data_IF_611113742809
#
_entry.id   IF_611113742809
#
_cell.length_a   1.000
_cell.length_b   1.000
_cell.length_c   1.000
_cell.angle_alpha   90.00
_cell.angle_beta   90.00
_cell.angle_gamma   90.00
#
_symmetry.space_group_name_H-M   'P 1'
#
loop_
_entity.id
_entity.type
_entity.pdbx_description
1 polymer ?
#
# COMPACT_ATOMS: atom_id res chain seq x y z
N UNK A 1 26.41 2.59 21.27
CA UNK A 1 24.70 1.79 21.50
C UNK A 1 23.74 2.25 21.44
N UNK A 2 22.92 2.44 20.46
CA UNK A 2 22.64 1.24 19.14
C UNK A 2 21.34 1.55 18.25
N UNK A 3 22.08 2.56 17.08
CA UNK A 3 21.08 2.53 16.01
C UNK A 3 21.73 2.66 14.98
N UNK A 4 22.03 1.48 14.69
CA UNK A 4 22.25 0.39 13.45
C UNK A 4 20.73 0.10 13.25
N UNK A 5 20.11 1.14 12.62
CA UNK A 5 18.95 0.98 11.88
C UNK A 5 19.36 0.23 10.32
N UNK A 6 19.23 -1.12 10.69
CA UNK A 6 19.03 -1.90 9.15
C UNK A 6 18.92 -1.01 7.78
N UNK A 7 20.46 -0.90 7.53
CA UNK A 7 20.64 -0.60 6.32
C UNK A 7 20.17 -1.87 4.82
N UNK A 8 19.26 -2.18 4.84
CA UNK A 8 18.43 -3.26 4.45
C UNK A 8 18.39 -2.85 2.96
N UNK A 9 19.44 -2.45 2.43
CA UNK A 9 19.82 -3.21 0.68
C UNK A 9 18.60 -2.91 0.16
N UNK A 10 17.85 -1.44 -0.72
CA UNK A 10 17.40 -1.03 -1.43
C UNK A 10 17.42 -1.48 -2.34
N UNK A 11 18.41 -2.61 -2.83
CA UNK A 11 18.64 -2.53 -4.18
C UNK A 11 18.20 -4.26 -4.05
N UNK A 12 17.92 -4.85 -2.68
CA UNK A 12 17.03 -6.49 -3.34
C UNK A 12 15.70 -5.83 -3.54
N UNK A 13 15.16 -5.05 -3.63
CA UNK A 13 13.72 -4.68 -4.34
C UNK A 13 13.76 -4.76 -5.47
N UNK A 14 14.79 -5.19 -6.30
CA UNK A 14 14.65 -4.80 -7.87
C UNK A 14 15.13 -6.22 -8.42
N UNK A 15 13.73 -7.38 -8.20
CA UNK A 15 14.07 -8.46 -8.69
C UNK A 15 13.78 -7.94 -10.18
N UNK A 16 14.27 -8.87 -11.43
CA UNK A 16 14.40 -8.73 -12.31
C UNK A 16 13.46 -8.37 -13.42
N UNK A 17 13.09 -7.31 -14.35
CA UNK A 17 12.17 -7.57 -14.78
C UNK A 17 11.80 -9.02 -15.66
N UNK A 18 11.32 -10.44 -15.00
CA UNK A 18 11.20 -11.30 -15.33
C UNK A 18 9.36 -10.75 -16.23
N UNK A 19 9.48 -10.52 -17.23
CA UNK A 19 9.04 -10.34 -18.22
C UNK A 19 7.11 -10.75 -17.79
N UNK A 20 6.60 -9.74 -17.44
CA UNK A 20 5.24 -9.21 -17.53
C UNK A 20 4.94 -8.75 -18.38
N UNK A 21 4.57 -9.41 -19.40
CA UNK A 21 3.91 -8.99 -20.86
C UNK A 21 2.34 -8.40 -20.14
N UNK A 22 2.87 -7.31 -20.66
CA UNK A 22 1.30 -6.45 -20.63
C UNK A 22 0.65 -6.99 -21.52
N UNK A 23 -0.57 -7.29 -20.79
CA UNK A 23 -1.86 -8.09 -20.59
C UNK A 23 -3.21 -8.11 -19.85
N UNK A 24 -3.43 -6.42 -20.34
CA UNK A 24 -4.81 -6.65 -20.40
C UNK A 24 -5.52 -7.63 -20.08
N UNK A 25 -6.45 -8.46 -18.83
CA UNK A 25 -6.72 -9.56 -19.19
C UNK A 25 -8.21 -9.47 -19.12
N UNK A 26 -8.90 -9.45 -20.64
CA UNK A 26 -10.46 -9.67 -20.07
C UNK A 26 -10.69 -10.66 -20.46
N UNK A 27 -11.20 -11.28 -18.92
CA UNK A 27 -11.59 -12.70 -18.39
C UNK A 27 -13.09 -12.54 -18.61
N UNK A 28 -13.47 -13.04 -19.82
CA UNK A 28 -15.31 -13.06 -19.97
C UNK A 28 -15.30 -15.01 -19.46
N UNK A 29 -15.89 -15.10 -18.03
CA UNK A 29 -16.27 -16.03 -17.68
C UNK A 29 -17.69 -16.55 -18.05
N UNK A 30 -18.08 -17.43 -18.24
CA UNK A 30 -19.42 -17.73 -18.75
C UNK A 30 -20.36 -17.46 -17.38
N UNK A 31 -21.81 -16.83 -17.92
CA UNK A 31 -22.36 -17.18 -16.82
C UNK A 31 -23.36 -18.10 -16.53
N UNK A 32 -23.19 -18.25 -15.20
CA UNK A 32 -24.64 -19.24 -14.94
C UNK A 32 -24.01 -20.17 -13.31
N UNK A 33 -23.36 -19.32 -12.41
CA UNK A 33 -22.81 -19.80 -11.27
C UNK A 33 -23.07 -18.53 -10.18
N UNK A 34 -24.65 -18.50 -9.39
CA UNK A 34 -24.78 -18.30 -8.67
C UNK A 34 -24.07 -17.10 -8.11
N UNK A 35 -24.99 -15.45 -7.68
CA UNK A 35 -24.35 -14.55 -6.67
C UNK A 35 -23.41 -14.56 -5.89
N UNK A 36 -22.82 -15.43 -5.32
CA UNK A 36 -21.22 -15.26 -4.48
C UNK A 36 -20.45 -14.84 -5.79
N UNK A 37 -20.40 -15.70 -6.66
CA UNK A 37 -19.12 -15.65 -8.25
C UNK A 37 -18.88 -14.21 -8.52
N UNK A 38 -19.50 -13.07 -7.89
CA UNK A 38 -19.69 -11.80 -8.82
C UNK A 38 -18.14 -11.19 -7.11
N UNK A 39 -18.41 -11.52 -6.07
CA UNK A 39 -17.07 -11.01 -5.54
C UNK A 39 -15.68 -11.40 -5.91
N UNK A 40 -15.35 -12.48 -6.14
CA UNK A 40 -13.95 -13.19 -6.42
C UNK A 40 -13.53 -12.26 -7.71
N UNK A 41 -14.24 -11.26 -8.77
CA UNK A 41 -14.20 -10.98 -9.58
C UNK A 41 -14.02 -8.83 -9.30
N UNK A 42 -14.44 -8.81 -8.31
CA UNK A 42 -14.06 -7.66 -7.65
C UNK A 42 -12.89 -6.75 -7.60
N UNK A 43 -11.96 -5.75 -7.85
CA UNK A 43 -11.06 -5.53 -7.12
C UNK A 43 -10.98 -5.08 -5.57
N UNK A 44 -9.98 -5.67 -4.84
CA UNK A 44 -10.45 -5.69 -3.48
C UNK A 44 -9.43 -4.84 -2.77
N UNK A 45 -9.66 -4.39 -1.59
CA UNK A 45 -8.63 -2.84 -1.17
C UNK A 45 -8.77 -3.58 -0.16
N UNK A 46 -7.35 -3.45 0.95
CA UNK A 46 -6.91 -4.23 2.38
C UNK A 46 -6.49 -3.18 3.26
N UNK A 47 -7.57 -2.34 4.03
CA UNK A 47 -6.72 -1.34 4.83
C UNK A 47 -6.34 -1.77 6.27
N UNK A 48 -4.99 -1.39 6.80
CA UNK A 48 -4.83 -1.87 8.12
C UNK A 48 -5.02 -0.76 9.09
N UNK A 49 -5.51 -0.82 10.34
CA UNK A 49 -6.16 0.36 10.89
C UNK A 49 -5.15 -0.26 12.60
N UNK A 50 -4.88 0.54 13.29
CA UNK A 50 -4.41 0.68 14.61
C UNK A 50 -2.84 1.23 14.59
N UNK A 51 -2.87 1.36 16.26
CA UNK A 51 -1.70 2.68 16.46
C UNK A 51 -0.53 2.10 15.97
N UNK A 52 0.53 3.31 15.83
CA UNK A 52 1.71 2.98 15.13
C UNK A 52 2.84 1.97 16.14
N UNK A 53 3.80 1.61 15.52
CA UNK A 53 4.81 0.44 16.05
C UNK A 53 3.93 -0.96 15.90
N UNK A 54 2.72 -0.91 15.65
CA UNK A 54 2.07 -2.26 15.57
C UNK A 54 2.51 -3.56 14.59
N UNK A 55 3.12 -3.38 14.04
CA UNK A 55 3.66 -4.34 12.92
C UNK A 55 2.63 -4.32 11.80
N UNK A 56 1.60 -3.20 11.32
CA UNK A 56 1.28 -3.19 9.87
C UNK A 56 1.60 -2.78 9.01
N UNK A 57 2.89 -2.47 8.62
CA UNK A 57 3.25 -2.27 7.47
C UNK A 57 4.05 -3.50 7.64
N UNK A 58 4.67 -4.45 8.54
CA UNK A 58 5.40 -5.74 8.41
C UNK A 58 4.18 -6.31 8.15
N UNK A 59 2.71 -6.60 8.25
CA UNK A 59 2.30 -7.22 8.13
C UNK A 59 1.40 -7.40 6.41
N UNK A 60 1.21 -5.74 5.91
CA UNK A 60 1.06 -5.68 4.58
C UNK A 60 1.71 -6.26 3.41
N UNK A 61 3.11 -5.99 4.06
CA UNK A 61 4.37 -6.31 2.96
C UNK A 61 4.49 -7.79 2.89
N UNK A 62 4.10 -8.72 4.06
CA UNK A 62 4.40 -10.03 4.08
C UNK A 62 3.00 -10.47 2.90
N UNK A 63 2.03 -10.21 3.49
CA UNK A 63 0.54 -10.76 2.84
C UNK A 63 0.71 -10.46 1.45
N UNK A 64 1.17 -9.12 0.69
CA UNK A 64 1.16 -8.81 -0.91
C UNK A 64 2.56 -9.57 -1.32
N UNK A 65 3.37 -9.94 -0.66
CA UNK A 65 4.10 -11.32 -1.17
C UNK A 65 3.53 -12.64 -1.18
N UNK A 66 3.19 -12.91 0.03
CA UNK A 66 2.59 -14.07 -0.32
C UNK A 66 1.37 -14.39 -1.58
N UNK A 67 0.56 -12.99 -1.80
CA UNK A 67 -0.49 -12.64 -2.44
C UNK A 67 0.02 -12.97 -3.93
N UNK A 68 0.80 -12.20 -3.93
CA UNK A 68 2.13 -12.24 -5.40
C UNK A 68 2.59 -13.58 -5.99
N UNK A 69 3.46 -14.12 -4.59
CA UNK A 69 3.76 -15.84 -5.13
C UNK A 69 1.89 -16.78 -5.33
N UNK A 70 1.12 -16.63 -5.05
CA UNK A 70 0.13 -17.42 -5.66
C UNK A 70 -0.33 -16.77 -6.71
N UNK A 71 -0.26 -15.30 -7.41
CA UNK A 71 -0.13 -14.99 -8.60
C UNK A 71 -1.49 -13.90 -8.96
N UNK A 72 -2.06 -13.75 -7.16
CA UNK A 72 -2.35 -12.40 -7.31
C UNK A 72 -1.87 -11.39 -7.40
N UNK A 73 -2.01 -10.43 -8.56
CA UNK A 73 -1.19 -8.75 -8.64
C UNK A 73 -1.87 -7.98 -7.56
N UNK A 74 -1.17 -8.04 -6.40
CA UNK A 74 -1.47 -6.80 -5.47
C UNK A 74 -0.27 -5.84 -5.07
N UNK A 75 -0.39 -4.88 -4.51
CA UNK A 75 0.31 -3.71 -4.43
C UNK A 75 0.03 -3.08 -2.96
N UNK A 76 1.19 -2.71 -2.19
CA UNK A 76 1.15 -1.94 -1.13
C UNK A 76 1.72 -0.79 -0.97
N UNK A 77 0.57 -0.22 -0.47
CA UNK A 77 0.27 1.82 -0.03
C UNK A 77 0.51 2.17 0.85
N UNK A 78 1.89 2.60 1.28
CA UNK A 78 2.16 3.16 2.40
C UNK A 78 1.88 4.93 2.43
N UNK A 79 0.94 4.87 3.40
CA UNK A 79 0.81 6.79 3.63
C UNK A 79 2.03 7.50 4.41
N UNK A 80 2.56 6.68 5.16
CA UNK A 80 3.78 6.97 5.67
C UNK A 80 5.23 7.38 4.15
N UNK A 81 5.17 7.27 3.52
CA UNK A 81 5.52 7.92 2.45
C UNK A 81 4.87 8.46 1.46
N UNK A 82 3.81 8.82 1.47
CA UNK A 82 2.90 9.77 0.77
C UNK A 82 3.21 11.06 2.25
N UNK A 83 3.44 11.06 2.88
CA UNK A 83 3.73 12.07 4.27
C UNK A 83 5.11 12.51 3.73
N UNK A 84 5.89 11.35 3.98
CA UNK A 84 7.30 12.08 3.80
C UNK A 84 8.17 12.36 2.33
N UNK A 85 7.66 12.33 0.99
CA UNK A 85 6.85 13.15 -0.09
C UNK A 85 6.91 14.24 0.00
N UNK A 86 5.42 14.59 1.06
CA UNK A 86 4.63 15.82 0.98
C UNK A 86 5.78 16.62 1.66
N UNK A 87 6.23 16.29 2.95
CA UNK A 87 7.19 17.71 3.83
C UNK A 87 8.40 16.44 4.26
N UNK A 88 9.19 17.72 4.31
CA UNK A 88 10.80 17.30 4.32
C UNK A 88 10.83 17.43 6.46
N UNK A 89 9.71 18.55 7.15
CA UNK A 89 9.96 18.74 8.27
C UNK A 89 9.16 17.62 9.35
N UNK A 90 9.75 16.15 9.01
CA UNK A 90 9.18 14.88 9.37
C UNK A 90 9.64 14.85 10.97
N UNK A 91 10.57 15.82 11.58
CA UNK A 91 11.55 15.03 12.69
C UNK A 91 10.79 15.82 14.18
N UNK A 92 9.71 16.46 13.98
CA UNK A 92 8.82 17.04 15.20
C UNK A 92 7.47 15.77 15.95
N UNK A 93 7.52 15.09 16.92
CA UNK A 93 6.18 14.72 17.00
C UNK A 93 4.72 16.07 17.24
N UNK A 94 5.39 17.29 16.84
CA UNK A 94 4.44 18.14 16.95
C UNK A 94 3.40 18.14 16.14
N UNK A 95 3.89 17.35 14.97
CA UNK A 95 3.64 17.44 13.66
C UNK A 95 2.28 16.45 13.52
N UNK A 96 2.00 16.00 14.79
CA UNK A 96 1.16 13.94 15.24
C UNK A 96 -0.03 14.99 16.05
N UNK A 97 0.19 16.27 16.88
CA UNK A 97 -0.46 16.59 17.43
C UNK A 97 -1.56 16.73 16.67
N UNK A 98 -2.90 16.87 17.48
CA UNK A 98 -4.08 16.97 16.75
C UNK A 98 -4.78 18.84 16.56
N UNK A 99 -4.35 19.32 17.69
CA UNK A 99 -4.13 21.05 17.80
C UNK A 99 -3.78 21.44 16.24
N UNK A 100 -3.27 20.71 15.40
CA UNK A 100 -2.39 21.03 14.29
C UNK A 100 -2.98 21.33 13.14
N UNK A 101 -3.95 22.20 12.89
CA UNK A 101 -4.93 22.03 11.64
C UNK A 101 -4.28 21.74 10.26
N UNK A 102 -2.51 22.37 9.98
CA UNK A 102 -1.86 22.63 9.08
C UNK A 102 -1.55 20.77 8.68
N UNK A 103 -0.81 20.25 9.80
CA UNK A 103 -0.40 18.87 9.75
C UNK A 103 -1.98 18.10 9.75
N UNK A 104 -2.35 18.20 10.12
CA UNK A 104 -3.98 17.72 9.79
C UNK A 104 -4.29 17.84 8.09
N UNK A 105 -4.29 18.79 7.36
CA UNK A 105 -4.82 19.12 6.24
C UNK A 105 -3.45 18.23 5.33
N UNK A 106 -2.19 18.02 5.83
CA UNK A 106 -1.77 17.75 4.81
C UNK A 106 -1.84 16.01 5.28
N UNK A 107 -1.72 15.43 6.28
CA UNK A 107 -2.21 13.77 6.42
C UNK A 107 -3.45 13.43 5.74
N UNK A 108 -4.39 14.41 5.54
CA UNK A 108 -5.57 14.51 5.27
C UNK A 108 -5.52 13.94 3.33
N UNK A 109 -4.30 14.98 3.13
CA UNK A 109 -4.46 15.64 1.38
C UNK A 109 -3.50 14.24 1.19
N UNK A 110 -2.22 13.46 1.97
CA UNK A 110 -1.74 12.37 2.08
C UNK A 110 -2.62 11.30 1.68
N UNK A 111 -3.84 11.16 2.40
CA UNK A 111 -4.74 9.88 2.24
C UNK A 111 -5.24 10.04 0.82
N UNK A 112 -6.22 11.21 0.45
CA UNK A 112 -6.50 11.40 -0.71
C UNK A 112 -5.19 10.99 -1.75
N UNK A 113 -4.32 11.37 -2.07
CA UNK A 113 -3.16 11.28 -2.71
C UNK A 113 -3.19 9.50 -3.06
N UNK A 114 -2.92 9.00 -1.95
CA UNK A 114 -2.88 7.19 -1.68
C UNK A 114 -4.20 6.49 -2.04
N UNK A 115 -5.71 7.59 -1.53
CA UNK A 115 -6.76 6.66 -2.39
C UNK A 115 -6.76 7.02 -3.49
N UNK A 116 -6.41 7.66 -4.56
CA UNK A 116 -6.68 7.95 -5.31
C UNK A 116 -5.29 7.21 -6.54
N UNK A 117 -4.36 7.17 -6.24
CA UNK A 117 -3.43 5.71 -6.72
C UNK A 117 -3.76 4.38 -6.74
N UNK A 118 -4.34 3.98 -5.66
CA UNK A 118 -5.21 3.14 -5.39
C UNK A 118 -5.94 2.50 -6.53
N UNK A 119 -6.81 3.89 -6.54
CA UNK A 119 -8.06 3.89 -7.45
C UNK A 119 -7.42 3.81 -9.06
N UNK A 120 -6.49 4.43 -9.30
CA UNK A 120 -5.85 4.12 -10.47
C UNK A 120 -5.05 2.94 -10.81
N UNK A 121 -4.80 2.19 -9.75
CA UNK A 121 -4.27 0.68 -10.10
C UNK A 121 -5.15 -0.17 -10.11
N UNK A 122 -6.52 -0.52 -9.29
CA UNK A 122 -7.51 -1.54 -9.33
C UNK A 122 -8.03 -0.92 -11.06
#
# INVERSE_FOLDING_TARGET
DSEQAFDMDKDAYKFPEVIRRNSHCPKVVPSNLGERANYVNSPHVICMVGLPARGKTYIATKLSRYLNWIGINTKVFNLGEYRRHATTAYKSHEFFRQDNEEAMAIRTQCARNALNDVCTWL
#
